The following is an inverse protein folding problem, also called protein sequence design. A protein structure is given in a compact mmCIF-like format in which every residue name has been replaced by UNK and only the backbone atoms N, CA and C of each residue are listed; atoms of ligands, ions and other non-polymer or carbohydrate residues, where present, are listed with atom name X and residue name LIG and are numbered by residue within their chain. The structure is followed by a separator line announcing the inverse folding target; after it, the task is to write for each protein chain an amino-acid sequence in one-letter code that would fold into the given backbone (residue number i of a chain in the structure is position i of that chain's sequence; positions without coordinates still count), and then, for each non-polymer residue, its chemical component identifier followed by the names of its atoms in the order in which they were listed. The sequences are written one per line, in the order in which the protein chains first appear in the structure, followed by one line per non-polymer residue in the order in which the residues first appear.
data_IF_410453430455
#
_entry.id   IF_410453430455
#
_cell.length_a   1.000
_cell.length_b   1.000
_cell.length_c   1.000
_cell.angle_alpha   90.00
_cell.angle_beta   90.00
_cell.angle_gamma   90.00
#
_symmetry.space_group_name_H-M   'P 1'
#
loop_
_entity.id
_entity.type
_entity.pdbx_description
1 polymer ?
#
# COMPACT_ATOMS: atom_id res chain seq x y z
N UNK A 1 -15.25 -4.82 -57.62
CA UNK A 1 -15.84 -3.70 -56.34
C UNK A 1 -16.35 -4.58 -55.77
N UNK A 2 -16.69 -4.43 -54.56
CA UNK A 2 -16.90 -5.25 -53.55
C UNK A 2 -17.47 -3.86 -52.64
N UNK A 3 -18.74 -3.38 -52.33
CA UNK A 3 -19.21 -2.25 -51.91
C UNK A 3 -19.16 -3.33 -50.19
N UNK A 4 -17.85 -2.94 -50.04
CA UNK A 4 -18.13 -3.44 -48.69
C UNK A 4 -18.77 -2.20 -47.64
N UNK A 5 -20.03 -2.26 -47.14
CA UNK A 5 -20.67 -1.29 -46.85
C UNK A 5 -20.15 -0.80 -44.95
N UNK A 6 -19.92 0.55 -45.73
CA UNK A 6 -19.52 1.73 -44.84
C UNK A 6 -20.17 2.10 -43.58
N UNK A 7 -21.34 1.05 -43.27
CA UNK A 7 -21.70 1.32 -42.27
C UNK A 7 -21.69 -0.06 -41.13
N UNK A 8 -20.86 -0.86 -41.95
CA UNK A 8 -20.33 -2.36 -41.13
C UNK A 8 -19.55 -1.87 -40.02
N UNK A 9 -18.34 -0.80 -40.64
CA UNK A 9 -16.80 -0.29 -40.01
C UNK A 9 -17.65 0.91 -38.92
N UNK A 10 -18.41 1.46 -38.93
CA UNK A 10 -18.93 2.82 -37.90
C UNK A 10 -19.53 1.85 -36.87
N UNK A 11 -20.20 0.50 -36.75
CA UNK A 11 -20.81 -0.30 -36.21
C UNK A 11 -20.00 -0.92 -34.80
N UNK A 12 -18.50 -1.15 -35.63
CA UNK A 12 -17.81 -2.10 -34.87
C UNK A 12 -16.97 -0.92 -34.26
N UNK A 13 -16.49 0.03 -34.48
CA UNK A 13 -15.80 0.82 -33.37
C UNK A 13 -16.53 1.81 -31.80
N UNK A 14 -17.84 1.34 -32.35
CA UNK A 14 -18.73 1.91 -31.40
C UNK A 14 -18.63 0.85 -30.12
N UNK A 15 -18.68 -0.11 -30.56
CA UNK A 15 -18.41 -1.52 -29.60
C UNK A 15 -17.31 -1.41 -28.71
N UNK A 16 -16.35 -1.28 -29.23
CA UNK A 16 -14.86 -1.18 -28.55
C UNK A 16 -14.34 0.08 -27.71
N UNK A 17 -14.93 0.85 -27.61
CA UNK A 17 -15.34 2.28 -27.03
C UNK A 17 -15.76 1.81 -25.94
N UNK A 18 -16.51 0.73 -25.56
CA UNK A 18 -17.70 0.85 -24.13
C UNK A 18 -16.98 -0.32 -23.41
N UNK A 19 -15.72 -0.71 -23.65
CA UNK A 19 -15.27 -1.94 -22.59
C UNK A 19 -14.10 -0.92 -22.24
N UNK A 20 -13.73 0.58 -22.95
CA UNK A 20 -12.33 1.11 -22.72
C UNK A 20 -12.65 1.48 -21.40
N UNK A 21 -13.68 1.65 -20.42
CA UNK A 21 -13.71 1.94 -18.96
C UNK A 21 -13.86 0.61 -17.40
N UNK A 22 -13.70 -0.39 -18.18
CA UNK A 22 -13.54 -1.31 -17.28
C UNK A 22 -12.56 -1.75 -16.54
N UNK A 23 -11.54 -0.79 -16.36
CA UNK A 23 -10.55 -0.92 -15.96
C UNK A 23 -9.73 0.03 -13.92
N UNK A 24 -11.07 0.49 -13.95
CA UNK A 24 -11.09 1.13 -12.68
C UNK A 24 -11.20 0.52 -11.51
N UNK A 25 -10.45 -0.49 -11.03
CA UNK A 25 -11.30 -1.94 -9.80
C UNK A 25 -12.30 -0.67 -9.12
N UNK A 26 -13.21 -1.84 -8.71
CA UNK A 26 -14.67 -0.86 -7.74
C UNK A 26 -14.21 -0.46 -6.46
N UNK A 27 -13.88 0.53 -6.34
CA UNK A 27 -13.78 1.34 -4.91
C UNK A 27 -14.74 0.53 -3.71
N UNK A 28 -14.91 0.17 -2.94
CA UNK A 28 -15.50 0.18 -1.99
C UNK A 28 -14.91 0.57 -0.53
N UNK A 29 -16.11 1.25 0.16
CA UNK A 29 -15.88 1.30 1.74
C UNK A 29 -14.99 0.19 2.49
N UNK A 30 -14.42 0.43 3.50
CA UNK A 30 -13.93 -0.58 3.93
C UNK A 30 -14.38 -0.03 5.77
N UNK A 31 -14.92 -1.20 6.51
CA UNK A 31 -15.77 -1.38 7.64
C UNK A 31 -15.01 -1.50 8.90
N UNK A 32 -13.93 -1.99 8.92
CA UNK A 32 -13.01 -3.31 9.70
C UNK A 32 -12.15 -2.28 9.89
N UNK A 33 -10.63 -2.25 10.77
CA UNK A 33 -9.62 -1.78 11.84
C UNK A 33 -8.66 -1.72 10.86
N UNK A 34 -7.55 -0.90 10.84
CA UNK A 34 -6.21 -1.31 10.58
C UNK A 34 -5.54 -1.01 11.67
N UNK A 35 -4.56 -1.80 11.77
CA UNK A 35 -3.09 -1.66 13.03
C UNK A 35 -1.85 -1.06 12.65
N UNK A 36 -1.21 -0.47 13.09
CA UNK A 36 -0.03 0.42 12.36
C UNK A 36 0.91 -0.20 13.72
N UNK A 37 2.07 -0.51 13.82
CA UNK A 37 2.93 -1.30 14.61
C UNK A 37 4.59 -0.43 14.55
N UNK A 38 4.67 0.80 15.16
CA UNK A 38 6.15 0.96 15.70
C UNK A 38 6.89 0.29 16.06
N UNK A 39 7.98 -0.38 15.88
CA UNK A 39 9.04 -1.12 16.43
C UNK A 39 9.43 0.04 17.60
N UNK A 40 9.78 -0.62 18.91
CA UNK A 40 10.43 0.23 20.13
C UNK A 40 10.33 -0.56 21.43
N UNK A 41 10.57 0.21 22.59
CA UNK A 41 10.36 -0.16 23.72
C UNK A 41 9.43 0.62 24.58
N UNK A 42 8.32 0.49 24.92
CA UNK A 42 7.29 -0.57 23.78
C UNK A 42 7.06 0.25 22.71
N UNK A 43 6.65 -1.06 21.92
CA UNK A 43 6.13 -0.73 20.91
C UNK A 43 5.06 0.40 20.90
N UNK A 44 4.46 1.11 19.70
CA UNK A 44 3.71 2.24 19.51
C UNK A 44 2.91 1.66 18.65
N UNK A 45 1.58 1.25 19.09
CA UNK A 45 0.65 0.63 18.68
C UNK A 45 -0.46 1.64 17.75
N UNK A 46 -0.98 1.86 16.87
CA UNK A 46 -2.16 3.15 16.08
C UNK A 46 -3.31 2.07 16.17
N UNK A 47 -4.53 2.01 16.51
CA UNK A 47 -5.72 1.82 16.02
C UNK A 47 -6.32 2.78 15.17
N UNK A 48 -7.16 2.41 14.07
CA UNK A 48 -7.72 3.69 13.18
C UNK A 48 -9.29 2.48 12.70
N UNK A 49 -10.31 3.09 13.04
CA UNK A 49 -11.45 2.44 12.71
C UNK A 49 -11.73 3.09 11.01
N UNK A 50 -11.43 2.20 10.14
CA UNK A 50 -11.45 2.69 8.83
C UNK A 50 -12.84 3.20 8.37
N UNK A 51 -13.74 2.94 8.71
CA UNK A 51 -15.37 3.41 8.46
C UNK A 51 -15.67 5.02 8.77
N UNK A 52 -14.79 4.78 10.30
CA UNK A 52 -14.48 6.76 10.67
C UNK A 52 -13.60 7.52 9.90
N UNK A 53 -12.79 6.94 9.75
CA UNK A 53 -11.76 6.92 8.90
C UNK A 53 -11.69 7.16 7.45
N UNK A 54 -13.14 7.27 7.23
CA UNK A 54 -14.12 7.34 5.29
C UNK A 54 -12.71 6.97 4.56
N UNK A 55 -11.98 5.33 4.72
CA UNK A 55 -11.00 4.81 4.06
C UNK A 55 -12.34 3.80 2.86
N UNK A 56 -11.80 3.78 1.79
CA UNK A 56 -11.73 2.70 1.20
C UNK A 56 -10.66 2.07 0.25
N UNK A 57 -11.43 0.72 0.06
CA UNK A 57 -9.99 0.01 -1.29
C UNK A 57 -8.71 0.57 -1.75
N UNK A 58 -9.42 1.81 -2.77
CA UNK A 58 -8.70 2.32 -3.16
C UNK A 58 -7.21 3.00 -2.28
N UNK A 59 -7.51 3.45 -1.00
CA UNK A 59 -6.11 3.90 -0.03
C UNK A 59 -5.52 2.82 0.10
N UNK A 60 -4.63 3.97 0.06
CA UNK A 60 -2.96 2.58 0.74
C UNK A 60 -2.21 2.85 2.10
N UNK A 61 -1.52 2.28 2.26
CA UNK A 61 -0.83 2.31 3.91
C UNK A 61 -0.48 3.38 3.99
N UNK A 62 0.35 4.57 2.61
CA UNK A 62 0.63 5.63 2.90
C UNK A 62 -0.76 7.23 3.21
N UNK A 63 -1.31 6.64 2.66
CA UNK A 63 -2.77 7.58 2.95
C UNK A 63 -3.32 7.21 4.31
N UNK A 64 -3.16 5.95 5.10
CA UNK A 64 -3.25 5.93 6.53
C UNK A 64 -2.19 6.49 7.04
N UNK A 65 -1.03 6.25 7.06
CA UNK A 65 -0.33 7.20 7.70
C UNK A 65 -0.58 8.36 7.34
N UNK A 66 -0.68 9.29 6.51
CA UNK A 66 -0.90 10.73 6.20
C UNK A 66 -2.53 11.19 7.40
N UNK A 67 -3.13 10.23 7.66
CA UNK A 67 -4.09 9.72 8.31
C UNK A 67 -4.04 10.28 9.87
N UNK A 68 -3.16 9.30 10.81
CA UNK A 68 -2.50 9.21 11.74
C UNK A 68 -1.19 10.65 11.82
N UNK A 69 -1.08 11.05 10.73
CA UNK A 69 -0.45 12.45 11.03
C UNK A 69 -0.88 13.10 11.56
N UNK A 70 -2.23 13.69 11.11
CA UNK A 70 -3.39 14.80 10.68
C UNK A 70 -4.06 14.21 11.98
N UNK A 71 -4.56 13.21 12.98
CA UNK A 71 -5.27 12.62 13.70
C UNK A 71 -4.45 12.28 15.30
N UNK A 72 -3.61 11.46 15.07
CA UNK A 72 -2.52 10.74 15.88
C UNK A 72 -1.07 11.21 16.36
N UNK A 73 -0.83 12.24 16.09
CA UNK A 73 0.54 12.63 16.19
C UNK A 73 1.65 12.13 15.77
N UNK A 74 1.13 10.94 14.49
CA UNK A 74 2.74 10.12 13.82
C UNK A 74 3.25 11.23 13.23
N UNK A 75 4.50 10.98 13.07
CA UNK A 75 5.42 12.22 12.10
C UNK A 75 6.19 10.92 11.18
N UNK A 76 6.44 10.97 9.82
CA UNK A 76 7.22 10.22 9.33
C UNK A 76 8.20 11.13 8.30
N UNK A 77 9.24 10.61 7.54
CA UNK A 77 9.47 11.47 6.54
C UNK A 77 9.83 10.24 5.28
N UNK A 78 9.39 10.61 4.34
CA UNK A 78 9.56 9.77 2.73
C UNK A 78 10.90 10.67 1.63
N UNK A 79 11.53 9.95 1.50
CA UNK A 79 12.15 10.52 -0.44
C UNK A 79 11.06 10.28 -1.21
N UNK A 80 10.98 10.86 -1.81
CA UNK A 80 10.43 10.15 -3.59
C UNK A 80 11.82 9.43 -4.50
N UNK A 81 11.65 7.97 -3.99
CA UNK A 81 12.22 7.44 -5.10
C UNK A 81 11.68 7.78 -6.67
N UNK A 82 12.19 7.66 -7.47
CA UNK A 82 12.17 8.14 -8.76
C UNK A 82 11.56 7.06 -9.24
N UNK A 83 10.25 6.82 -10.01
CA UNK A 83 10.18 5.98 -11.49
C UNK A 83 10.98 4.20 -11.23
N UNK A 84 10.38 3.62 -10.16
CA UNK A 84 10.00 2.60 -10.03
C UNK A 84 9.00 2.30 -11.18
N UNK A 85 8.94 0.87 -11.55
CA UNK A 85 8.25 -0.02 -12.67
C UNK A 85 6.95 0.35 -12.49
N UNK A 86 6.81 0.45 -10.85
CA UNK A 86 4.77 0.11 -10.13
C UNK A 86 4.46 1.59 -9.60
N UNK A 87 4.93 3.02 -10.35
CA UNK A 87 4.57 4.23 -9.82
C UNK A 87 5.48 4.70 -8.97
N UNK A 88 5.22 6.14 -8.27
CA UNK A 88 6.31 6.74 -7.53
C UNK A 88 5.98 5.91 -6.07
N UNK A 89 6.86 5.14 -5.43
CA UNK A 89 6.75 4.84 -4.00
C UNK A 89 7.32 5.47 -3.41
N UNK A 90 6.99 6.12 -2.25
CA UNK A 90 7.74 6.68 -1.44
C UNK A 90 8.61 5.56 -0.17
N UNK A 91 9.81 6.19 -0.49
CA UNK A 91 11.09 5.19 0.76
C UNK A 91 11.11 5.95 2.03
N UNK A 92 10.32 5.01 3.03
CA UNK A 92 10.18 5.80 4.47
C UNK A 92 11.79 5.83 4.68
N UNK A 93 12.38 7.10 5.37
CA UNK A 93 13.01 7.69 5.44
C UNK A 93 13.37 7.78 7.45
N UNK A 94 12.22 8.27 7.92
CA UNK A 94 11.94 7.82 9.20
C UNK A 94 10.83 7.69 9.02
N UNK A 95 9.85 7.13 10.90
CA UNK A 95 8.70 6.87 11.40
C UNK A 95 8.65 6.63 12.64
N UNK A 96 7.71 7.89 13.42
CA UNK A 96 7.56 7.85 15.08
C UNK A 96 9.52 7.78 15.35
N UNK A 97 9.82 6.47 16.03
CA UNK A 97 11.13 6.67 16.69
C UNK A 97 11.76 6.21 16.12
N UNK A 98 11.62 5.76 14.57
CA UNK A 98 12.49 4.84 13.84
C UNK A 98 13.39 5.80 12.82
N UNK A 99 14.63 5.89 12.94
CA UNK A 99 15.58 6.86 11.84
C UNK A 99 16.84 5.82 11.60
N UNK A 100 16.93 5.06 11.16
CA UNK A 100 18.25 4.65 11.07
C UNK A 100 19.16 5.23 10.00
N UNK A 101 19.99 5.04 10.43
CA UNK A 101 21.33 5.23 10.26
C UNK A 101 22.52 4.34 9.42
N UNK A 102 23.31 4.84 8.64
CA UNK A 102 24.58 3.94 7.97
C UNK A 102 23.89 2.97 6.95
N UNK A 103 23.94 1.84 7.24
CA UNK A 103 23.51 0.41 6.55
C UNK A 103 22.52 0.02 6.73
N UNK A 104 21.84 0.84 7.47
CA UNK A 104 20.14 0.58 8.07
C UNK A 104 19.02 1.02 6.70
N UNK A 105 18.01 0.61 6.92
CA UNK A 105 16.71 1.24 6.50
C UNK A 105 15.30 0.48 7.38
N UNK A 106 14.26 1.42 6.71
CA UNK A 106 13.02 1.05 7.54
C UNK A 106 12.49 0.05 6.64
N UNK A 107 12.26 -1.44 7.04
CA UNK A 107 11.67 -2.41 6.88
C UNK A 107 9.86 -2.16 7.19
N UNK A 108 9.34 -2.94 6.05
CA UNK A 108 7.99 -2.46 6.25
C UNK A 108 7.20 -3.98 6.09
N UNK A 109 6.72 -4.19 6.81
CA UNK A 109 5.90 -5.79 6.50
C UNK A 109 3.73 -5.31 7.14
N UNK A 110 3.48 -6.34 6.20
CA UNK A 110 1.91 -6.70 6.81
C UNK A 110 1.45 -7.89 6.68
N UNK A 111 -0.35 -8.09 6.92
CA UNK A 111 -0.44 -9.27 6.73
C UNK A 111 -0.99 -9.87 5.37
N UNK A 112 -0.59 -8.53 4.69
CA UNK A 112 -1.54 -9.38 3.07
C UNK A 112 -0.10 -9.73 2.70
N UNK A 113 -0.37 -11.81 2.48
CA UNK A 113 0.44 -12.37 2.03
C UNK A 113 0.65 -12.47 -0.10
N UNK A 114 0.32 -12.05 -0.08
CA UNK A 114 -0.13 -11.76 -2.05
C UNK A 114 0.96 -10.88 -2.08
N UNK A 115 1.17 -10.02 -1.30
CA UNK A 115 2.25 -8.65 -1.67
C UNK A 115 3.22 -9.08 -0.93
N UNK A 116 3.41 -10.22 -0.53
CA UNK A 116 4.90 -10.41 0.16
C UNK A 116 6.34 -10.53 -1.19
N UNK A 117 7.06 -9.67 -0.80
CA UNK A 117 8.62 -9.90 -1.33
C UNK A 117 9.09 -10.94 -1.27
N UNK A 118 8.83 -11.82 -3.23
CA UNK A 118 9.87 -12.89 -2.99
C UNK A 118 10.70 -13.16 -3.71
N UNK A 119 11.49 -11.85 -3.39
CA UNK A 119 13.40 -11.92 -3.48
C UNK A 119 14.19 -12.75 -3.02
N UNK A 120 15.56 -12.80 -3.48
CA UNK A 120 16.36 -13.27 -2.70
C UNK A 120 17.10 -12.75 -1.32
N UNK A 121 16.51 -11.63 -1.52
CA UNK A 121 16.95 -10.12 -0.67
C UNK A 121 15.87 -9.58 0.53
N UNK A 122 14.38 -10.41 0.46
CA UNK A 122 13.34 -10.00 1.58
C UNK A 122 14.00 -10.64 2.22
N UNK A 123 13.41 -9.98 3.53
CA UNK A 123 13.28 -9.92 4.91
C UNK A 123 12.61 -10.97 5.43
N UNK A 124 12.86 -11.73 6.52
CA UNK A 124 12.69 -13.01 7.52
C UNK A 124 10.91 -12.43 7.87
N UNK A 125 9.70 -13.28 7.74
CA UNK A 125 8.82 -12.70 8.23
C UNK A 125 8.33 -12.61 9.97
N UNK A 126 7.87 -11.61 10.15
CA UNK A 126 7.57 -11.40 11.80
C UNK A 126 6.64 -11.46 12.51
N UNK A 127 6.46 -12.13 13.80
CA UNK A 127 5.15 -12.74 14.63
C UNK A 127 5.20 -11.17 15.27
N UNK A 128 3.81 -10.51 15.61
CA UNK A 128 3.93 -9.24 15.99
C UNK A 128 2.35 -9.71 16.80
N UNK A 129 2.40 -9.72 17.69
CA UNK A 129 0.76 -10.57 18.36
C UNK A 129 0.64 -11.87 18.13
N UNK A 130 -0.47 -11.76 17.37
CA UNK A 130 -1.01 -13.42 16.88
C UNK A 130 -0.98 -13.46 15.60
N UNK A 131 -0.92 -12.00 14.83
CA UNK A 131 -0.55 -11.50 13.62
C UNK A 131 1.21 -12.39 12.79
N UNK A 132 1.27 -13.15 11.74
CA UNK A 132 2.28 -13.17 11.20
C UNK A 132 2.10 -12.45 10.05
N UNK A 133 3.12 -11.54 9.60
CA UNK A 133 3.45 -10.35 8.72
C UNK A 133 4.55 -10.43 7.87
N UNK A 134 4.29 -10.53 6.80
CA UNK A 134 5.08 -10.70 5.74
C UNK A 134 6.08 -9.12 4.96
N UNK A 135 7.34 -9.39 5.07
CA UNK A 135 8.17 -7.99 4.24
C UNK A 135 7.50 -8.09 2.71
N UNK A 136 7.16 -6.73 2.78
CA UNK A 136 6.44 -6.29 1.97
C UNK A 136 7.84 -6.36 0.35
N UNK A 137 6.97 -6.82 -0.74
CA UNK A 137 7.26 -6.42 -2.10
C UNK A 137 6.53 -5.46 -2.94
N UNK A 138 6.22 -4.54 -1.87
CA UNK A 138 5.41 -3.07 -2.96
C UNK A 138 5.93 -1.80 -1.42
N UNK A 139 5.95 -1.02 -2.27
CA UNK A 139 5.89 0.25 -1.43
C UNK A 139 4.93 0.93 -0.70
N UNK A 140 4.81 1.83 0.59
CA UNK A 140 3.57 2.34 0.98
C UNK A 140 2.74 2.91 0.45
N UNK A 141 3.17 3.40 -0.47
CA UNK A 141 2.05 4.19 -1.99
C UNK A 141 1.45 3.06 -2.87
N UNK A 142 1.45 1.81 -2.55
CA UNK A 142 0.92 0.55 -3.60
C UNK A 142 0.50 0.06 -2.73
N UNK A 143 0.39 -0.63 -1.40
CA UNK A 143 0.06 -1.30 -0.66
C UNK A 143 -1.45 -0.78 -0.62
N UNK A 144 -2.41 -1.64 -1.29
CA UNK A 144 -3.90 -0.86 -1.04
C UNK A 144 -4.25 -1.68 0.15
N UNK A 145 -4.91 -0.94 1.29
CA UNK A 145 -5.84 -0.89 1.90
C UNK A 145 -6.85 -2.06 2.22
N UNK A 146 -6.83 -3.42 2.95
CA UNK A 146 -8.28 -4.39 3.42
C UNK A 146 -8.73 -4.31 5.07
N UNK A 147 -9.55 -4.51 5.15
CA UNK A 147 -9.87 -4.74 6.45
C UNK A 147 -9.13 -5.91 7.49
N UNK A 148 -8.51 -5.39 8.16
CA UNK A 148 -8.25 -5.79 9.63
C UNK A 148 -6.49 -6.19 9.05
N UNK A 149 -6.11 -5.06 8.36
CA UNK A 149 -4.83 -4.98 7.88
C UNK A 149 -3.72 -4.03 9.13
N UNK A 150 -2.77 -5.39 8.93
CA UNK A 150 -1.92 -4.76 10.06
C UNK A 150 -0.87 -4.53 9.71
N UNK A 151 0.09 -3.55 9.71
CA UNK A 151 1.47 -3.13 9.05
C UNK A 151 2.47 -2.51 10.16
N UNK A 152 3.43 -3.40 10.17
CA UNK A 152 4.50 -2.94 11.21
C UNK A 152 5.68 -2.68 10.54
N UNK A 153 6.65 -1.90 10.90
CA UNK A 153 7.81 -0.52 10.71
C UNK A 153 8.96 -1.16 11.89
N UNK A 154 10.08 -1.69 11.56
CA UNK A 154 11.05 -1.77 11.97
C UNK A 154 12.32 -1.20 11.61
N UNK A 155 13.24 -0.88 11.65
CA UNK A 155 14.93 -0.84 11.15
C UNK A 155 15.41 -2.06 11.23
N UNK A 156 15.82 -2.52 9.85
CA UNK A 156 16.49 -3.64 9.41
C UNK A 156 18.28 -3.12 9.14
N UNK A 157 18.74 -3.66 8.71
CA UNK A 157 20.96 -4.00 7.94
C UNK A 157 20.59 -4.34 6.89
N UNK A 158 21.40 -3.86 5.89
CA UNK A 158 21.83 -4.82 4.96
C UNK A 158 23.21 -5.37 5.29
#
# INVERSE_FOLDING_TARGET
MKTFSKKLLALLLVIVSAFAFAGCGDSYALDGQAKVVIAGQPDKVYTVDLEQAKMTSQNTVLDLLGYLCETQDLEFSASANGSGQYGYSAFLTSIGQLNPQGNEYIGFFHNKKADKDVSEWAADDVTVGEDTLYYSGLGIGSVKLVDGIVVYFNVLSY
#
